data_IF_566107545907
#
_entry.id   IF_566107545907
#
_cell.length_a   1.000
_cell.length_b   1.000
_cell.length_c   1.000
_cell.angle_alpha   90.00
_cell.angle_beta   90.00
_cell.angle_gamma   90.00
#
_symmetry.space_group_name_H-M   'P 1'
#
loop_
_entity.id
_entity.type
_entity.pdbx_description
1 polymer ?
#
# COMPACT_ATOMS: atom_id res chain seq x y z
N UNK A 1 16.76 2.81 -11.79
CA UNK A 1 15.92 4.00 -12.38
C UNK A 1 14.75 4.47 -11.46
N UNK A 2 14.67 5.73 -10.68
CA UNK A 2 14.41 5.90 -9.81
C UNK A 2 12.65 6.00 -9.97
N UNK A 3 11.56 4.87 -9.84
CA UNK A 3 10.53 4.62 -10.59
C UNK A 3 9.25 5.73 -9.57
N UNK A 4 9.73 5.81 -8.30
CA UNK A 4 9.44 7.00 -7.55
C UNK A 4 9.00 8.23 -8.50
N UNK A 5 10.05 9.13 -9.18
CA UNK A 5 9.60 10.64 -9.88
C UNK A 5 9.31 9.92 -11.14
N UNK A 6 9.18 8.69 -11.79
CA UNK A 6 8.45 8.49 -13.24
C UNK A 6 7.27 7.84 -12.98
N UNK A 7 6.81 7.82 -11.40
CA UNK A 7 5.28 7.44 -11.22
C UNK A 7 4.78 8.60 -10.54
N UNK A 8 5.54 9.75 -9.81
CA UNK A 8 5.03 10.75 -8.92
C UNK A 8 4.13 10.21 -7.49
N UNK A 9 4.99 9.12 -7.35
CA UNK A 9 4.02 8.03 -6.49
C UNK A 9 5.57 7.79 -5.28
N UNK A 10 5.26 7.89 -4.04
CA UNK A 10 6.35 7.85 -2.74
C UNK A 10 6.79 6.20 -2.72
N UNK A 11 8.22 5.91 -2.27
CA UNK A 11 8.13 4.83 -1.88
C UNK A 11 7.46 5.30 -0.02
N UNK A 12 6.58 3.55 0.18
CA UNK A 12 6.08 3.60 1.50
C UNK A 12 6.53 3.04 2.62
N UNK A 13 7.07 3.20 3.35
CA UNK A 13 7.35 2.51 4.89
C UNK A 13 5.55 2.13 5.54
N UNK A 14 6.00 0.77 6.22
CA UNK A 14 4.50 0.36 6.52
C UNK A 14 4.67 -0.06 7.91
N UNK A 15 3.91 0.18 8.58
CA UNK A 15 3.76 -0.04 10.37
C UNK A 15 2.64 -1.13 10.72
N UNK A 16 2.81 -1.85 11.67
CA UNK A 16 1.77 -3.08 11.81
C UNK A 16 1.17 -2.16 13.24
N UNK A 17 -0.36 -2.60 13.19
CA UNK A 17 -0.44 -1.54 14.22
C UNK A 17 -1.80 -2.64 15.02
N UNK A 18 -2.05 -1.96 16.53
CA UNK A 18 -2.88 -3.09 17.20
C UNK A 18 -4.25 -3.11 16.38
N UNK A 19 -4.55 -4.45 15.45
CA UNK A 19 -5.51 -4.58 15.02
C UNK A 19 -7.43 -3.39 15.47
N UNK A 20 -7.69 -3.14 14.52
CA UNK A 20 -8.83 -2.51 15.24
C UNK A 20 -10.11 -2.76 14.30
N UNK A 21 -11.07 -3.43 14.71
CA UNK A 21 -11.88 -3.84 14.59
C UNK A 21 -13.11 -2.85 13.71
N UNK A 22 -13.32 -3.24 12.35
CA UNK A 22 -14.40 -1.80 11.76
C UNK A 22 -15.47 -2.68 10.97
N UNK A 23 -16.49 -2.24 10.53
CA UNK A 23 -17.61 -2.56 9.60
C UNK A 23 -17.61 -1.72 8.31
N UNK A 24 -17.45 -1.47 7.77
CA UNK A 24 -17.21 -0.77 6.43
C UNK A 24 -17.94 -1.36 4.91
N UNK A 25 -18.65 -0.76 4.51
CA UNK A 25 -18.91 -1.33 2.95
C UNK A 25 -18.42 -0.51 1.87
N UNK A 26 -17.82 -0.93 0.53
CA UNK A 26 -17.07 -0.08 -0.33
C UNK A 26 -17.32 -1.02 -1.49
N UNK A 27 -17.66 0.04 -2.56
CA UNK A 27 -17.43 -0.56 -3.70
C UNK A 27 -16.09 -0.20 -4.63
N UNK A 28 -15.54 -1.30 -5.76
CA UNK A 28 -14.39 -1.21 -5.18
C UNK A 28 -13.98 -1.15 -7.23
N UNK A 29 -13.27 -0.50 -8.23
CA UNK A 29 -13.33 -1.26 -9.09
C UNK A 29 -11.79 -0.65 -9.69
N UNK A 30 -10.82 -1.66 -10.08
CA UNK A 30 -9.70 -2.08 -10.48
C UNK A 30 -9.28 -2.51 -11.76
N UNK A 31 -7.95 -2.32 -12.02
CA UNK A 31 -7.49 -2.45 -13.27
C UNK A 31 -7.92 -3.92 -13.65
N UNK A 32 -7.87 -4.95 -12.93
CA UNK A 32 -8.49 -6.80 -12.99
C UNK A 32 -9.72 -6.88 -12.95
N UNK A 33 -10.94 -5.61 -12.30
CA UNK A 33 -12.61 -5.70 -12.34
C UNK A 33 -12.94 -5.74 -13.47
N UNK A 34 -13.17 -7.10 -14.47
CA UNK A 34 -13.83 -6.43 -15.85
C UNK A 34 -15.48 -6.16 -16.18
N UNK A 35 -15.92 -6.67 -15.16
CA UNK A 35 -17.36 -6.84 -15.11
C UNK A 35 -18.31 -5.29 -14.05
N UNK A 36 -17.35 -4.97 -13.86
CA UNK A 36 -17.77 -3.40 -13.38
C UNK A 36 -17.32 -3.27 -11.55
N UNK A 37 -17.91 -2.24 -10.48
CA UNK A 37 -17.39 -2.22 -9.50
C UNK A 37 -18.04 -3.70 -8.69
N UNK A 38 -16.90 -3.93 -7.73
CA UNK A 38 -17.37 -4.95 -6.52
C UNK A 38 -17.65 -4.56 -5.47
N UNK A 39 -18.61 -4.98 -4.81
CA UNK A 39 -18.91 -4.33 -3.07
C UNK A 39 -17.54 -5.43 -2.24
N UNK A 40 -16.97 -4.70 -1.42
CA UNK A 40 -16.08 -5.26 -0.22
C UNK A 40 -16.64 -4.66 0.86
N UNK A 41 -16.08 -5.58 2.08
CA UNK A 41 -16.03 -5.18 3.47
C UNK A 41 -14.88 -5.39 3.96
N UNK A 42 -14.80 -3.90 4.37
CA UNK A 42 -13.22 -3.47 5.50
C UNK A 42 -14.11 -4.07 6.79
N UNK A 43 -12.83 -5.01 7.55
CA UNK A 43 -12.98 -5.70 8.93
C UNK A 43 -12.09 -5.55 9.44
N UNK A 44 -10.59 -5.23 9.55
CA UNK A 44 -10.07 -4.03 10.43
C UNK A 44 -8.65 -3.47 10.21
N UNK A 45 -8.51 -2.32 10.95
CA UNK A 45 -7.55 -1.54 10.49
C UNK A 45 -6.07 -2.48 10.59
N UNK A 46 -4.95 -2.68 10.24
CA UNK A 46 -4.01 -3.60 10.52
C UNK A 46 -2.30 -2.74 10.35
N UNK A 47 -2.57 -1.88 9.36
CA UNK A 47 -1.32 -0.97 9.10
C UNK A 47 -1.30 0.76 8.65
N UNK A 48 -0.79 1.14 9.08
CA UNK A 48 -0.42 2.92 9.03
C UNK A 48 0.88 2.50 7.63
N UNK A 49 1.18 3.41 7.00
CA UNK A 49 2.31 3.92 6.00
C UNK A 49 2.51 5.46 5.65
N UNK A 50 3.92 5.28 6.07
CA UNK A 50 4.60 7.04 5.47
C UNK A 50 5.52 7.13 4.13
N UNK A 51 4.98 7.67 3.66
CA UNK A 51 6.21 8.15 2.53
C UNK A 51 7.19 8.38 3.21
N UNK A 52 8.86 7.51 2.49
CA UNK A 52 9.97 6.84 3.25
C UNK A 52 11.14 7.36 2.21
N UNK A 53 12.14 8.25 2.97
CA UNK A 53 13.46 8.27 2.15
C UNK A 53 14.02 7.25 1.61
N UNK A 54 14.15 6.39 1.03
CA UNK A 54 14.81 5.68 0.41
C UNK A 54 16.32 5.77 -0.03
N UNK A 55 17.08 4.95 0.28
CA UNK A 55 18.72 5.26 0.52
C UNK A 55 19.31 6.71 -0.26
N UNK A 56 18.25 7.84 0.33
CA UNK A 56 18.52 9.24 0.07
C UNK A 56 18.07 10.08 -1.11
N UNK A 57 17.18 9.63 -1.94
CA UNK A 57 16.89 9.69 -2.93
C UNK A 57 15.24 10.84 -2.78
N UNK A 58 14.59 11.07 -1.40
CA UNK A 58 13.71 12.05 -0.95
C UNK A 58 12.50 11.53 -0.75
N UNK A 59 11.67 12.39 -1.02
CA UNK A 59 10.14 12.22 -0.57
C UNK A 59 9.27 13.23 -1.77
N UNK A 60 9.15 12.54 -2.06
CA UNK A 60 7.69 13.27 -2.81
C UNK A 60 6.55 14.39 -2.43
N UNK A 61 6.23 13.68 -1.43
CA UNK A 61 5.02 14.49 -0.77
C UNK A 61 4.96 14.05 0.24
N UNK A 62 5.91 15.06 1.81
CA UNK A 62 5.28 14.54 2.95
C UNK A 62 4.17 14.13 3.42
N UNK A 63 3.32 14.41 2.96
CA UNK A 63 1.74 14.39 3.57
C UNK A 63 0.67 12.83 2.91
N UNK A 64 1.37 12.40 1.74
CA UNK A 64 1.44 11.10 1.40
C UNK A 64 1.10 9.93 2.25
N UNK A 65 0.22 9.52 2.91
CA UNK A 65 -0.07 8.55 4.17
C UNK A 65 -0.94 7.87 3.89
N UNK A 66 -1.21 6.49 4.20
CA UNK A 66 -2.01 5.21 3.85
C UNK A 66 -2.60 4.33 5.07
N UNK A 67 -3.78 4.35 5.21
CA UNK A 67 -4.55 3.24 6.30
C UNK A 67 -4.28 1.81 5.43
N UNK A 68 -4.44 0.99 5.92
CA UNK A 68 -4.58 -0.45 5.08
C UNK A 68 -5.54 -1.04 5.67
N UNK A 69 -6.71 -1.10 5.00
CA UNK A 69 -7.56 -1.92 6.07
C UNK A 69 -7.76 -3.39 5.03
N UNK A 70 -7.89 -4.60 5.87
CA UNK A 70 -8.02 -5.65 5.63
C UNK A 70 -9.69 -5.81 5.01
N UNK A 71 -9.87 -6.58 4.04
CA UNK A 71 -10.78 -7.46 3.20
C UNK A 71 -11.30 -8.38 3.93
N UNK A 72 -12.56 -8.62 4.15
CA UNK A 72 -13.59 -9.82 4.50
C UNK A 72 -12.88 -10.89 3.52
N UNK A 73 -12.38 -11.72 3.39
CA UNK A 73 -12.06 -13.31 3.00
C UNK A 73 -13.28 -13.38 1.99
N UNK A 74 -14.39 -13.59 2.48
CA UNK A 74 -16.52 -13.94 1.81
C UNK A 74 -16.28 -13.36 1.03
N UNK A 75 -15.76 -12.01 0.70
CA UNK A 75 -16.17 -10.98 -0.35
C UNK A 75 -14.83 -10.32 -0.70
N UNK A 76 -13.76 -11.30 -1.20
CA UNK A 76 -12.51 -10.73 -1.48
C UNK A 76 -11.92 -11.52 -2.31
N UNK A 77 -12.18 -13.12 -2.42
CA UNK A 77 -12.24 -14.02 -3.29
C UNK A 77 -11.92 -13.17 -4.56
N UNK A 78 -11.00 -13.89 -5.32
CA UNK A 78 -10.31 -13.44 -6.67
C UNK A 78 -9.87 -14.63 -7.72
N UNK A 79 -9.72 -14.29 -9.08
CA UNK A 79 -8.72 -15.66 -9.87
C UNK A 79 -7.71 -15.34 -9.61
N UNK A 80 -6.89 -16.45 -9.55
CA UNK A 80 -5.17 -16.76 -9.91
C UNK A 80 -5.21 -15.90 -10.92
N UNK A 81 -3.96 -14.92 -10.83
CA UNK A 81 -3.67 -14.40 -12.07
C UNK A 81 -1.73 -14.07 -12.23
N UNK A 82 -0.88 -14.30 -13.10
CA UNK A 82 0.27 -13.75 -13.53
C UNK A 82 0.49 -12.58 -14.11
N UNK A 83 1.36 -11.52 -13.24
CA UNK A 83 1.44 -10.36 -13.03
C UNK A 83 3.38 -10.04 -13.84
N UNK A 84 3.49 -9.27 -14.85
CA UNK A 84 4.74 -8.86 -15.11
C UNK A 84 5.20 -7.41 -14.86
N UNK A 85 5.97 -7.32 -14.11
CA UNK A 85 5.86 -5.82 -13.53
C UNK A 85 7.71 -5.23 -13.97
N UNK A 86 7.39 -4.05 -13.66
CA UNK A 86 9.32 -3.66 -13.39
C UNK A 86 8.92 -3.02 -12.31
N UNK A 87 9.98 -2.73 -11.40
CA UNK A 87 10.33 -1.56 -10.49
C UNK A 87 12.14 -1.24 -10.23
N UNK A 88 12.54 -0.89 -9.42
CA UNK A 88 13.83 -0.39 -8.75
C UNK A 88 14.92 -1.54 -8.95
N UNK A 89 13.93 -2.88 -8.12
CA UNK A 89 14.47 -4.49 -8.47
C UNK A 89 14.76 -4.75 -9.66
N UNK A 90 13.86 -4.53 -10.55
CA UNK A 90 14.60 -4.87 -11.77
C UNK A 90 13.04 -5.43 -12.24
N UNK A 91 12.74 -6.03 -13.37
CA UNK A 91 11.99 -7.21 -13.75
C UNK A 91 11.61 -8.40 -13.15
N UNK A 92 10.40 -8.51 -12.73
CA UNK A 92 9.57 -9.80 -12.20
C UNK A 92 8.73 -9.91 -12.73
N UNK A 93 8.37 -11.61 -12.24
CA UNK A 93 6.63 -12.17 -12.13
C UNK A 93 6.48 -12.09 -10.93
N UNK A 94 4.72 -12.02 -10.19
CA UNK A 94 4.45 -12.37 -9.94
C UNK A 94 2.92 -13.57 -9.70
N UNK A 95 2.55 -14.60 -9.25
CA UNK A 95 1.84 -15.18 -9.04
C UNK A 95 0.48 -14.34 -7.75
N UNK A 96 -0.08 -14.14 -8.01
CA UNK A 96 -1.34 -13.04 -7.31
C UNK A 96 -2.37 -14.30 -7.30
N UNK A 97 -2.81 -13.95 -5.79
CA UNK A 97 -4.56 -14.70 -5.50
C UNK A 97 -5.45 -13.57 -4.87
N UNK A 98 -5.83 -14.09 -4.10
CA UNK A 98 -7.07 -13.26 -3.48
C UNK A 98 -6.79 -11.42 -3.10
N UNK A 99 -8.22 -10.80 -3.26
CA UNK A 99 -7.65 -9.50 -2.40
C UNK A 99 -7.21 -9.22 -1.34
N UNK A 100 -6.61 -8.78 -0.47
CA UNK A 100 -6.67 -8.86 1.16
C UNK A 100 -6.49 -7.61 1.82
N UNK A 101 -6.19 -6.36 1.38
CA UNK A 101 -6.30 -4.78 1.52
C UNK A 101 -6.49 -3.68 0.51
N UNK A 102 -7.15 -2.68 1.15
CA UNK A 102 -7.65 -1.79 0.57
C UNK A 102 -6.56 -0.69 1.26
N UNK A 103 -5.72 -0.25 0.63
CA UNK A 103 -4.99 1.59 1.04
C UNK A 103 -5.54 2.52 0.50
N UNK A 104 -5.61 3.54 1.60
CA UNK A 104 -6.67 4.86 1.60
C UNK A 104 -5.69 5.78 2.70
N UNK A 105 -5.49 6.85 0.91
CA UNK A 105 -5.10 7.77 1.33
C UNK A 105 -6.19 8.38 2.74
N UNK A 106 -4.78 8.76 3.87
CA UNK A 106 -5.36 9.47 5.33
C UNK A 106 -4.40 10.66 5.57
N UNK A 107 -5.00 11.51 6.46
CA UNK A 107 -4.59 12.78 7.02
C UNK A 107 -4.00 12.35 8.11
N UNK A 108 -3.19 12.74 8.54
CA UNK A 108 -2.40 12.34 9.92
C UNK A 108 -2.89 14.19 10.74
N UNK A 109 -2.98 13.59 11.99
CA UNK A 109 -3.49 14.84 12.96
C UNK A 109 -2.69 15.43 13.84
N UNK A 110 -2.41 16.22 12.86
CA UNK A 110 -0.82 17.76 13.87
C UNK A 110 -0.78 18.69 13.15
N UNK A 111 -0.62 19.86 13.65
CA UNK A 111 -0.74 21.23 13.27
C UNK A 111 0.00 21.19 11.67
N UNK A 112 -0.50 21.67 11.10
CA UNK A 112 0.11 21.76 9.58
C UNK A 112 -0.19 20.55 8.44
N UNK A 113 -0.88 19.30 9.08
CA UNK A 113 -1.28 18.12 8.03
C UNK A 113 -2.04 18.71 7.19
N UNK A 114 -2.39 18.31 6.16
CA UNK A 114 -3.50 18.55 5.61
C UNK A 114 -3.78 17.00 4.78
N UNK A 115 -4.80 16.49 4.39
CA UNK A 115 -5.00 15.58 3.84
C UNK A 115 -4.22 15.23 2.40
N UNK A 116 -3.32 14.01 2.11
CA UNK A 116 -3.01 13.52 0.63
C UNK A 116 -3.96 14.38 -0.33
N UNK A 117 -3.30 14.58 -1.53
CA UNK A 117 -3.77 15.36 -2.87
C UNK A 117 -3.44 14.38 -3.62
N UNK A 118 -4.40 13.83 -4.33
CA UNK A 118 -4.08 12.99 -5.69
C UNK A 118 -3.33 11.72 -5.65
N UNK A 119 -3.23 11.35 -4.11
CA UNK A 119 -3.08 9.96 -4.07
C UNK A 119 -4.21 9.21 -3.74
N UNK A 120 -4.08 7.69 -5.11
CA UNK A 120 -4.82 6.66 -5.60
C UNK A 120 -5.21 5.71 -4.27
N UNK A 121 -6.46 5.57 -4.38
CA UNK A 121 -6.67 4.40 -3.11
C UNK A 121 -6.09 2.87 -4.08
N UNK A 122 -5.65 2.13 -3.51
CA UNK A 122 -5.00 1.02 -3.56
C UNK A 122 -5.99 -0.49 -2.95
N UNK A 123 -6.22 -1.09 -4.31
CA UNK A 123 -6.57 -2.91 -3.90
C UNK A 123 -4.90 -3.57 -4.24
N UNK A 124 -5.29 -4.10 -2.76
CA UNK A 124 -3.76 -4.74 -2.99
C UNK A 124 -4.44 -6.95 -2.81
N UNK A 125 -3.49 -7.39 -3.78
CA UNK A 125 -3.94 -8.90 -3.95
C UNK A 125 -2.48 -9.61 -3.43
N UNK A 126 -2.99 -10.77 -2.67
CA UNK A 126 -1.66 -11.89 -2.10
C UNK A 126 -1.18 -12.07 -2.92
N UNK A 127 0.59 -12.24 -2.76
CA UNK A 127 1.59 -12.63 -3.67
C UNK A 127 1.51 -14.42 -3.14
N UNK A 128 1.22 -15.07 -4.14
CA UNK A 128 1.30 -16.99 -3.96
C UNK A 128 2.69 -17.31 -4.39
N UNK A 129 3.18 -16.61 -5.21
CA UNK A 129 4.69 -17.06 -5.79
C UNK A 129 5.04 -16.14 -5.90
N UNK A 130 6.38 -15.62 -6.05
CA UNK A 130 7.35 -14.68 -6.79
C UNK A 130 8.51 -14.72 -6.27
N UNK A 131 9.62 -14.15 -6.96
CA UNK A 131 10.88 -14.13 -6.56
C UNK A 131 11.39 -12.54 -6.27
N UNK A 132 12.20 -13.13 -4.90
CA UNK A 132 12.27 -12.15 -4.39
C UNK A 132 13.91 -10.99 -5.01
N UNK A 133 14.09 -9.91 -5.33
CA UNK A 133 14.97 -9.76 -5.97
C UNK A 133 16.07 -9.63 -4.73
N UNK A 134 17.37 -9.97 -5.44
CA UNK A 134 18.54 -10.40 -4.97
C UNK A 134 18.84 -8.81 -3.71
N UNK A 135 18.98 -9.52 -2.76
CA UNK A 135 18.89 -9.12 -1.23
C UNK A 135 19.55 -7.59 -1.11
N UNK A 136 18.66 -6.72 -1.30
CA UNK A 136 18.89 -5.45 -1.23
C UNK A 136 18.91 -4.94 0.28
N UNK A 137 19.99 -4.47 0.58
CA UNK A 137 20.34 -3.78 2.06
C UNK A 137 19.82 -2.09 1.84
N UNK A 138 19.17 -1.91 2.07
CA UNK A 138 18.33 -0.64 1.84
C UNK A 138 18.22 0.54 3.02
N UNK A 139 18.90 1.72 2.64
CA UNK A 139 18.62 2.81 4.08
C UNK A 139 17.15 3.61 3.63
N UNK A 140 16.65 3.80 5.37
CA UNK A 140 15.26 3.69 5.17
C UNK A 140 14.88 5.23 6.02
N UNK A 141 15.02 6.37 6.19
CA UNK A 141 14.42 7.05 6.38
C UNK A 141 12.80 7.82 6.84
N UNK A 142 12.09 7.47 7.84
CA UNK A 142 10.67 8.64 7.61
C UNK A 142 10.89 9.35 9.05
N UNK A 143 9.18 9.67 8.41
CA UNK A 143 8.96 10.61 10.14
C UNK A 143 8.95 10.32 11.72
N UNK A 144 9.01 8.80 11.55
CA UNK A 144 8.54 8.35 12.62
C UNK A 144 10.15 7.79 12.84
N UNK A 145 10.57 7.24 12.24
CA UNK A 145 11.63 6.05 12.24
C UNK A 145 13.64 6.55 11.68
N UNK A 146 14.25 7.50 12.18
CA UNK A 146 15.14 7.89 11.82
C UNK A 146 16.23 6.83 10.63
N UNK A 147 16.83 7.32 9.40
CA UNK A 147 17.93 6.60 8.79
C UNK A 147 18.30 5.30 9.31
N UNK A 148 17.74 3.96 8.97
CA UNK A 148 18.29 2.52 9.34
C UNK A 148 18.35 1.72 8.33
N UNK A 149 19.10 0.79 8.04
CA UNK A 149 19.38 -0.03 7.48
C UNK A 149 18.49 -1.33 7.42
N UNK A 150 17.81 -1.65 6.62
CA UNK A 150 17.03 -2.84 6.32
C UNK A 150 17.16 -3.80 5.16
N UNK A 151 17.07 -4.93 5.22
CA UNK A 151 17.23 -5.81 4.06
C UNK A 151 15.54 -6.03 3.38
N UNK A 152 15.65 -6.33 2.34
CA UNK A 152 14.12 -6.59 1.80
C UNK A 152 14.51 -8.05 1.82
N UNK A 153 13.30 -8.97 1.67
CA UNK A 153 12.69 -10.08 1.52
C UNK A 153 11.62 -10.29 0.42
N UNK A 154 10.70 -10.93 1.06
CA UNK A 154 9.58 -11.66 -0.30
C UNK A 154 8.76 -10.34 -1.00
N UNK A 155 8.34 -10.40 -1.59
CA UNK A 155 7.35 -9.89 -1.62
C UNK A 155 5.85 -10.71 -1.27
N UNK A 156 4.97 -9.59 -0.52
CA UNK A 156 3.49 -10.12 -0.27
C UNK A 156 2.88 -9.85 -0.88
N UNK A 157 2.49 -8.74 -1.33
CA UNK A 157 1.78 -8.10 -2.05
C UNK A 157 1.58 -6.99 -3.23
N UNK A 158 0.69 -7.28 -4.27
CA UNK A 158 0.55 -6.45 -5.56
C UNK A 158 -0.79 -5.25 -5.40
N UNK A 159 -0.53 -4.47 -5.53
CA UNK A 159 -1.55 -3.42 -5.04
C UNK A 159 -2.11 -2.56 -6.52
N UNK A 160 -2.84 -2.57 -6.91
CA UNK A 160 -3.79 -1.60 -8.27
C UNK A 160 -4.18 -0.85 -7.76
N UNK A 161 -4.04 0.59 -8.14
CA UNK A 161 -5.06 1.91 -8.43
C UNK A 161 -6.31 0.92 -8.27
N UNK A 162 -7.35 1.75 -7.70
CA UNK A 162 -8.72 1.67 -7.56
C UNK A 162 -9.75 2.70 -7.76
N UNK A 163 -10.44 2.75 -8.33
CA UNK A 163 -11.94 3.61 -7.88
C UNK A 163 -12.83 3.38 -6.62
N UNK A 164 -13.05 4.29 -5.58
CA UNK A 164 -13.66 3.76 -4.34
C UNK A 164 -14.83 4.55 -4.47
N UNK A 165 -16.43 3.82 -4.23
CA UNK A 165 -17.35 3.97 -3.56
C UNK A 165 -17.48 3.75 -2.23
N UNK A 166 -18.16 5.08 -1.81
CA UNK A 166 -17.98 4.89 -0.24
C UNK A 166 -19.40 6.27 0.33
N UNK A 167 -20.38 5.64 0.73
CA UNK A 167 -21.74 6.26 1.02
C UNK A 167 -21.90 6.68 -0.03
N UNK A 168 -22.02 8.39 -0.52
CA UNK A 168 -22.67 9.23 -1.20
C UNK A 168 -21.21 9.71 -2.52
N UNK A 169 -20.19 8.88 -2.48
CA UNK A 169 -19.12 9.80 -3.06
C UNK A 169 -18.34 8.74 -3.98
N UNK A 170 -18.12 8.67 -5.03
CA UNK A 170 -16.94 8.08 -5.93
C UNK A 170 -15.51 8.79 -6.06
N UNK A 171 -14.47 8.50 -5.27
CA UNK A 171 -12.85 8.66 -6.23
C UNK A 171 -12.40 7.81 -7.07
N UNK A 172 -11.99 8.94 -8.01
CA UNK A 172 -11.40 8.23 -9.05
C UNK A 172 -10.01 7.90 -8.88
N UNK A 173 -9.83 7.37 -10.33
CA UNK A 173 -7.80 6.88 -9.93
C UNK A 173 -7.38 8.26 -11.00
N UNK A 174 -6.36 8.57 -10.10
CA UNK A 174 -5.46 9.69 -10.49
C UNK A 174 -4.61 9.00 -11.49
N UNK A 175 -4.13 8.36 -11.21
CA UNK A 175 -2.72 7.48 -11.67
C UNK A 175 -2.75 6.32 -12.21
N UNK A 176 -3.51 5.76 -12.81
CA UNK A 176 -4.02 4.68 -13.23
C UNK A 176 -2.81 3.81 -13.84
N UNK A 177 -1.29 4.50 -13.96
CA UNK A 177 0.18 3.43 -14.04
C UNK A 177 1.04 3.47 -13.04
N UNK A 178 0.44 3.94 -11.87
CA UNK A 178 1.44 3.71 -10.65
C UNK A 178 0.86 2.37 -9.46
N UNK A 179 1.54 1.54 -9.43
CA UNK A 179 0.90 0.64 -8.86
C UNK A 179 2.17 0.57 -7.78
N UNK A 180 1.75 -0.37 -6.30
CA UNK A 180 2.96 -0.70 -5.56
C UNK A 180 2.52 -2.20 -5.30
N UNK A 181 4.09 -3.00 -5.24
CA UNK A 181 4.70 -3.59 -4.82
C UNK A 181 4.89 -3.67 -3.19
N UNK A 182 4.12 -4.20 -2.33
CA UNK A 182 4.67 -4.58 -0.80
C UNK A 182 5.75 -5.79 -0.59
N UNK A 183 6.83 -4.96 -0.25
CA UNK A 183 7.86 -6.05 0.20
C UNK A 183 7.90 -6.44 1.77
N UNK A 184 7.97 -7.43 2.53
CA UNK A 184 8.88 -7.91 3.65
C UNK A 184 10.10 -6.87 4.28
N UNK A 185 10.53 -6.51 5.12
CA UNK A 185 11.52 -6.19 5.69
C UNK A 185 11.83 -6.29 6.43
N UNK A 186 13.40 -6.60 7.18
CA UNK A 186 13.78 -6.87 8.57
C UNK A 186 14.91 -5.97 9.21
N UNK A 187 15.91 -5.61 9.94
CA UNK A 187 14.83 -6.14 11.12
C UNK A 187 13.30 -4.98 11.10
N UNK A 188 12.98 -5.88 11.97
CA UNK A 188 11.23 -4.97 12.47
C UNK A 188 11.74 -4.60 13.78
N UNK A 189 11.68 -3.31 13.65
CA UNK A 189 11.70 -2.09 14.82
C UNK A 189 10.48 -1.56 15.19
N UNK A 190 10.34 -1.25 16.70
CA UNK A 190 8.86 -0.43 17.08
C UNK A 190 8.78 0.87 17.15
N UNK A 191 7.53 1.55 16.84
CA UNK A 191 7.69 2.96 16.60
C UNK A 191 6.28 3.29 17.61
N UNK A 192 6.44 4.97 17.96
CA UNK A 192 5.30 5.35 19.49
C UNK A 192 3.96 5.25 18.60
N UNK A 193 3.32 5.76 19.31
CA UNK A 193 1.75 6.49 19.39
C UNK A 193 1.80 7.56 18.77
N UNK A 194 0.49 7.60 18.14
CA UNK A 194 0.11 9.03 16.93
C UNK A 194 -1.03 9.17 17.02
N UNK A 195 -1.82 10.27 16.35
CA UNK A 195 -3.34 10.44 16.18
C UNK A 195 -3.20 10.83 14.59
N UNK A 196 -4.45 9.85 14.03
CA UNK A 196 -4.76 10.16 12.26
C UNK A 196 -6.08 10.12 11.98
N UNK A 197 -6.89 10.84 11.47
CA UNK A 197 -7.90 11.12 10.61
C UNK A 197 -7.82 10.43 9.46
N UNK A 198 -8.94 9.44 8.69
CA UNK A 198 -9.51 8.74 7.25
C UNK A 198 -10.43 9.36 7.15
N UNK A 199 -11.43 8.46 6.03
CA UNK A 199 -12.19 9.04 5.41
C UNK A 199 -13.49 8.18 6.20
N UNK A 200 -13.18 7.66 7.13
CA UNK A 200 -13.56 6.40 8.04
C UNK A 200 -14.04 7.16 9.42
N UNK A 201 -12.93 7.47 9.95
CA UNK A 201 -13.04 7.78 11.44
C UNK A 201 -11.85 8.82 11.74
N UNK A 202 -11.62 9.19 12.92
CA UNK A 202 -10.26 9.81 13.71
C UNK A 202 -10.35 9.04 15.14
N UNK A 203 -8.75 8.64 14.97
CA UNK A 203 -8.25 7.64 16.50
C UNK A 203 -7.03 7.99 16.54
N UNK A 204 -6.40 7.46 17.50
CA UNK A 204 -5.34 7.48 17.92
C UNK A 204 -4.08 5.80 17.50
N UNK A 205 -3.40 5.59 16.75
CA UNK A 205 -2.57 4.66 16.50
C UNK A 205 -1.66 4.73 17.70
N UNK A 206 -1.38 3.24 17.84
CA UNK A 206 -0.88 2.65 18.39
C UNK A 206 -0.07 1.58 17.40
N UNK A 207 1.46 2.11 17.64
CA UNK A 207 2.20 1.28 16.24
C UNK A 207 3.28 0.36 16.89
N UNK A 208 3.36 -0.66 16.56
CA UNK A 208 3.75 -2.25 16.70
C UNK A 208 4.99 -2.48 16.65
N UNK A 209 5.10 -2.49 14.81
CA UNK A 209 6.71 -2.68 14.79
C UNK A 209 6.50 -2.30 13.36
N UNK A 210 7.71 -2.04 12.56
CA UNK A 210 7.79 -2.07 11.03
C UNK A 210 8.12 -3.13 10.08
N UNK A 211 7.02 -3.67 9.34
CA UNK A 211 7.17 -4.67 8.86
C UNK A 211 7.30 -4.79 7.43
N UNK A 212 7.00 -3.56 6.70
CA UNK A 212 6.89 -3.72 5.30
C UNK A 212 7.47 -2.61 4.49
N UNK A 213 7.87 -2.86 3.29
CA UNK A 213 7.93 -1.45 2.21
C UNK A 213 7.35 -1.83 1.12
N UNK A 214 6.21 -0.37 0.75
CA UNK A 214 6.00 -0.74 -0.43
C UNK A 214 6.66 -0.16 -1.32
N UNK A 215 6.65 -0.36 -2.65
CA UNK A 215 7.62 0.42 -3.81
C UNK A 215 6.61 0.95 -5.28
N UNK A 216 6.84 1.97 -5.68
CA UNK A 216 6.34 2.22 -6.96
C UNK A 216 6.71 1.42 -7.91
N UNK A 217 5.54 0.87 -8.75
CA UNK A 217 5.82 -0.48 -9.76
C UNK A 217 5.06 0.04 -10.57
N UNK A 218 5.51 -0.32 -11.99
CA UNK A 218 4.46 -0.49 -13.06
C UNK A 218 4.51 -2.01 -13.38
N UNK A 219 2.85 -2.12 -13.34
CA UNK A 219 2.44 -3.33 -14.53
C UNK A 219 2.97 -3.14 -16.03
N UNK A 220 3.49 -4.59 -16.73
CA UNK A 220 3.88 -4.57 -17.88
C UNK A 220 2.60 -5.23 -18.38
N UNK A 221 2.63 -6.64 -18.20
CA UNK A 221 1.66 -7.12 -18.54
C UNK A 221 0.74 -8.13 -17.33
N UNK A 222 -0.72 -9.50 -17.26
CA UNK A 222 -1.33 -9.63 -17.10
C UNK A 222 -1.64 -10.91 -17.65
N UNK A 223 -1.90 -11.87 -17.06
CA UNK A 223 -3.11 -12.86 -17.47
C UNK A 223 -3.57 -13.30 -16.16
N UNK A 224 -4.54 -13.71 -16.14
CA UNK A 224 -5.47 -15.17 -15.46
C UNK A 224 -4.90 -16.35 -15.94
N UNK A 225 -4.56 -17.30 -14.41
CA UNK A 225 -4.34 -18.27 -14.44
C UNK A 225 -5.59 -19.22 -15.10
#
# INVERSE_FOLDING_TARGET
>A
MDDSKTLGLDHFRAYDLVARAVDYSVSLRGQFDRKGPRRHRLVSLEHFSNPVDKNGEGILDRQAHLDWYALDPATAAEPVRTVELANQFGTQSLTIGDAALLLVPTEKIEKGSRPPLGLDHFKCYRVLEGTTPAAASLRLEDQFLRSRRVRLEIPLFFCVPVTKEYRKGIEEIHNPKAHLTIYRISPREHATKRKVRDQFDEYALSILSTAMLAVPTRKLRWAEV
#
